data_IF_728694472007
#
_entry.id   IF_728694472007
#
_cell.length_a   1.000
_cell.length_b   1.000
_cell.length_c   1.000
_cell.angle_alpha   90.00
_cell.angle_beta   90.00
_cell.angle_gamma   90.00
#
_symmetry.space_group_name_H-M   'P 1'
#
loop_
_entity.id
_entity.type
_entity.pdbx_description
1 polymer ?
#
# COMPACT_ATOMS: atom_id res chain seq x y z
N UNK A 1 -8.31 19.08 12.81
CA UNK A 1 -7.76 18.47 11.44
C UNK A 1 -7.63 19.09 10.75
N UNK A 2 -6.30 18.48 9.87
CA UNK A 2 -5.49 19.46 9.04
C UNK A 2 -6.19 19.61 7.72
N UNK A 3 -6.98 18.42 7.34
CA UNK A 3 -7.56 18.41 5.88
C UNK A 3 -8.66 19.77 6.13
N UNK A 4 -9.18 19.86 7.27
CA UNK A 4 -10.29 20.98 7.31
C UNK A 4 -9.60 22.46 7.25
N UNK A 5 -8.34 22.55 7.81
CA UNK A 5 -7.56 23.88 7.32
C UNK A 5 -6.76 23.78 6.23
N UNK A 6 -7.11 23.31 5.21
CA UNK A 6 -6.76 23.24 3.46
C UNK A 6 -7.36 23.68 2.74
N UNK A 7 -8.97 23.93 2.83
CA UNK A 7 -9.62 24.55 2.14
C UNK A 7 -10.00 23.78 0.88
N UNK A 8 -10.04 22.61 1.00
CA UNK A 8 -10.00 21.81 -0.36
C UNK A 8 -11.86 21.92 -0.90
N UNK A 9 -12.38 22.20 -2.03
CA UNK A 9 -14.05 22.07 -2.38
C UNK A 9 -14.61 20.94 -1.79
N UNK A 10 -15.86 21.10 -1.42
CA UNK A 10 -16.76 20.67 -0.78
C UNK A 10 -17.30 19.07 -1.37
N UNK A 11 -16.94 19.38 -2.62
CA UNK A 11 -16.80 18.11 -3.55
C UNK A 11 -15.79 17.16 -3.07
N UNK A 12 -14.40 17.65 -3.25
CA UNK A 12 -13.34 16.64 -2.93
C UNK A 12 -13.39 15.95 -1.52
N UNK A 13 -13.75 16.97 -0.14
CA UNK A 13 -13.90 16.60 0.79
C UNK A 13 -15.16 15.47 0.97
N UNK A 14 -16.25 15.03 0.19
CA UNK A 14 -17.40 14.43 0.25
C UNK A 14 -16.64 13.29 -0.63
N UNK A 15 -16.00 13.04 -1.46
CA UNK A 15 -15.15 11.98 -1.85
C UNK A 15 -14.46 11.44 -0.80
N UNK A 16 -13.42 12.16 -0.23
CA UNK A 16 -12.66 11.51 0.35
C UNK A 16 -13.25 10.93 1.46
N UNK A 17 -14.60 11.57 1.89
CA UNK A 17 -15.34 10.73 3.28
C UNK A 17 -15.61 9.59 2.58
N UNK A 18 -15.96 9.27 1.63
CA UNK A 18 -16.32 8.37 1.20
C UNK A 18 -14.67 6.87 0.72
N UNK A 19 -13.92 7.69 0.26
CA UNK A 19 -12.76 6.87 0.26
C UNK A 19 -11.73 6.43 1.95
N UNK A 20 -12.04 6.82 2.66
CA UNK A 20 -11.07 7.13 3.60
C UNK A 20 -10.97 5.56 4.48
N UNK A 21 -12.01 4.65 4.46
CA UNK A 21 -11.80 3.75 5.01
C UNK A 21 -10.98 2.99 4.15
N UNK A 22 -11.02 2.93 2.62
CA UNK A 22 -9.73 2.16 1.81
C UNK A 22 -8.49 2.78 1.53
N UNK A 23 -8.85 3.77 1.86
CA UNK A 23 -7.18 4.62 2.10
C UNK A 23 -6.56 4.26 3.08
N UNK A 24 -7.16 3.96 4.34
CA UNK A 24 -6.94 3.49 5.60
C UNK A 24 -6.15 1.87 5.57
N UNK A 25 -7.45 0.98 4.93
CA UNK A 25 -6.90 -0.15 5.00
C UNK A 25 -5.90 -0.23 3.85
N UNK A 26 -5.06 0.66 2.62
CA UNK A 26 -4.22 0.34 1.67
C UNK A 26 -2.88 1.11 2.44
N UNK A 27 -3.39 1.63 3.56
CA UNK A 27 -1.64 2.92 4.26
C UNK A 27 -1.69 1.49 5.02
N UNK A 28 -2.42 0.88 5.95
CA UNK A 28 -2.21 -0.41 6.77
C UNK A 28 -1.67 -1.38 5.95
N UNK A 29 -1.54 -1.78 4.95
CA UNK A 29 -1.17 -2.94 3.86
C UNK A 29 0.22 -2.38 3.91
N UNK A 30 0.87 -1.69 3.59
CA UNK A 30 1.99 -0.90 3.43
C UNK A 30 2.45 -0.76 4.38
N UNK A 31 2.26 -0.70 5.79
CA UNK A 31 3.13 -0.87 6.78
C UNK A 31 3.40 -1.90 7.52
N UNK A 32 2.40 -2.98 7.06
CA UNK A 32 2.26 -4.53 7.22
C UNK A 32 3.56 -5.21 6.70
N UNK A 33 3.17 -5.07 5.43
CA UNK A 33 4.39 -5.42 4.05
C UNK A 33 5.67 -4.83 3.13
N UNK A 34 5.64 -3.34 3.93
CA UNK A 34 6.46 -2.91 3.51
C UNK A 34 6.67 -2.14 1.79
N UNK A 35 7.92 -2.66 0.99
CA UNK A 35 7.78 -1.75 -0.60
C UNK A 35 7.03 -2.72 -1.14
N UNK A 36 6.82 -4.09 -0.97
CA UNK A 36 6.55 -5.21 -1.50
C UNK A 36 4.55 -4.90 -1.59
N UNK A 37 3.69 -4.46 -0.40
CA UNK A 37 2.91 -4.27 -0.79
C UNK A 37 2.41 -3.43 -2.10
N UNK A 38 3.47 -2.32 -2.09
CA UNK A 38 2.73 -1.41 -3.11
C UNK A 38 2.85 -2.20 -4.59
N UNK A 39 3.88 -2.41 -4.53
CA UNK A 39 3.96 -3.28 -6.29
C UNK A 39 3.00 -4.04 -6.48
N UNK A 40 2.56 -5.41 -5.18
CA UNK A 40 1.20 -6.36 -5.57
C UNK A 40 0.35 -5.47 -5.49
N UNK A 41 0.03 -4.32 -5.07
CA UNK A 41 -1.04 -3.50 -5.36
C UNK A 41 -1.17 -2.70 -6.06
N UNK A 42 0.09 -2.26 -7.02
CA UNK A 42 -0.28 -1.72 -8.35
C UNK A 42 -0.36 -2.92 -9.62
N UNK A 43 0.17 -4.31 -9.61
CA UNK A 43 -0.30 -5.65 -10.16
C UNK A 43 -1.66 -5.28 -10.29
N UNK A 44 -2.15 -5.63 -9.08
CA UNK A 44 -4.01 -5.94 -8.68
C UNK A 44 -4.70 -4.71 -9.30
N UNK A 45 -4.04 -3.31 -9.63
CA UNK A 45 -4.53 -2.17 -9.70
C UNK A 45 -4.25 -1.80 -11.64
N UNK A 46 -3.55 -2.83 -12.32
CA UNK A 46 -3.28 -2.60 -13.61
C UNK A 46 -4.60 -3.20 -14.31
N UNK A 47 -5.51 -2.13 -14.29
CA UNK A 47 -6.56 -2.44 -15.38
C UNK A 47 -6.49 -1.70 -16.62
N UNK A 48 -7.26 -1.75 -17.69
CA UNK A 48 -7.13 -0.87 -18.53
C UNK A 48 -7.74 0.20 -18.16
N UNK A 49 -6.83 1.60 -18.94
CA UNK A 49 -6.83 2.50 -18.87
C UNK A 49 -8.38 3.57 -18.87
N UNK A 50 -9.66 3.02 -19.00
CA UNK A 50 -10.55 2.88 -19.00
C UNK A 50 -11.33 2.80 -17.47
N UNK A 51 -10.87 2.05 -16.94
CA UNK A 51 -11.31 1.64 -15.88
C UNK A 51 -10.35 2.40 -14.42
N UNK A 52 -9.21 2.31 -14.59
CA UNK A 52 -7.99 2.84 -14.03
C UNK A 52 -8.35 4.87 -13.92
N UNK A 53 -8.29 5.15 -15.10
CA UNK A 53 -8.84 6.91 -15.14
C UNK A 53 -10.34 7.35 -14.77
N UNK A 54 -10.95 6.18 -14.41
CA UNK A 54 -12.58 6.61 -14.42
C UNK A 54 -13.01 6.89 -13.44
N UNK A 55 -13.65 7.83 -12.53
CA UNK A 55 -14.44 8.48 -11.44
C UNK A 55 -15.23 7.47 -11.41
N UNK A 56 -16.03 6.79 -10.50
CA UNK A 56 -17.43 6.47 -10.14
C UNK A 56 -17.74 7.04 -8.78
N UNK A 57 -19.21 8.39 -9.37
CA UNK A 57 -19.57 8.47 -8.47
C UNK A 57 -20.57 7.49 -7.35
N UNK A 58 -20.13 8.17 -5.84
CA UNK A 58 -20.23 7.34 -4.80
C UNK A 58 -19.80 6.35 -4.53
N UNK A 59 -18.83 6.09 -5.39
CA UNK A 59 -18.15 4.67 -4.86
C UNK A 59 -17.01 4.63 -3.87
N UNK A 60 -16.60 3.85 -2.92
CA UNK A 60 -15.67 3.60 -1.51
C UNK A 60 -14.92 3.67 -1.92
N UNK A 61 -14.08 3.20 -3.51
CA UNK A 61 -12.52 3.41 -3.72
C UNK A 61 -11.51 4.71 -4.18
N UNK A 62 -10.65 5.49 -4.17
CA UNK A 62 -9.91 6.12 -5.12
C UNK A 62 -9.86 5.64 -6.43
N UNK A 63 -9.83 6.19 -7.56
CA UNK A 63 -9.20 5.59 -8.94
C UNK A 63 -8.26 4.98 -8.68
N UNK A 64 -8.12 3.95 -9.68
CA UNK A 64 -6.53 2.94 -9.42
C UNK A 64 -5.38 4.03 -9.87
N UNK A 65 -5.72 5.11 -10.63
CA UNK A 65 -4.45 6.42 -10.79
C UNK A 65 -4.22 6.94 -9.23
N UNK A 66 -5.26 7.67 -8.77
CA UNK A 66 -5.42 8.16 -7.39
C UNK A 66 -4.19 7.71 -6.16
N UNK A 67 -5.33 6.24 -6.31
CA UNK A 67 -4.28 5.37 -5.49
C UNK A 67 -3.61 4.61 -5.24
N UNK A 68 -2.40 4.18 -6.59
CA UNK A 68 -1.40 4.28 -6.38
C UNK A 68 -0.40 5.67 -6.23
N UNK A 69 -0.92 6.63 -6.38
CA UNK A 69 0.28 7.98 -5.95
C UNK A 69 -0.18 7.90 -4.31
N UNK A 70 -1.18 7.92 -3.91
CA UNK A 70 -1.15 7.43 -2.26
C UNK A 70 -0.19 6.56 -2.06
N UNK A 71 -0.25 5.37 -2.28
CA UNK A 71 0.41 4.63 -2.23
C UNK A 71 2.34 4.60 -2.08
N UNK A 72 2.68 5.89 -3.18
CA UNK A 72 3.86 5.93 -3.46
C UNK A 72 4.24 7.17 -2.67
N UNK A 73 3.28 8.14 -2.02
CA UNK A 73 3.65 8.96 -1.13
C UNK A 73 3.71 8.85 0.49
N UNK A 74 3.33 7.76 0.50
CA UNK A 74 3.25 6.26 1.98
C UNK A 74 4.30 6.05 1.60
N UNK A 75 4.97 5.43 0.66
CA UNK A 75 6.49 4.85 0.56
C UNK A 75 7.43 5.76 0.94
N UNK A 76 7.64 7.06 0.14
CA UNK A 76 8.07 8.55 0.19
C UNK A 76 7.79 8.71 1.92
N UNK A 77 7.23 8.46 2.62
CA UNK A 77 6.78 9.21 3.90
C UNK A 77 7.36 8.14 5.15
N UNK A 78 7.98 6.63 4.68
CA UNK A 78 8.58 5.51 5.65
C UNK A 78 9.80 5.50 4.76
N UNK A 79 10.41 6.60 4.25
CA UNK A 79 11.78 6.54 3.97
C UNK A 79 12.36 5.90 2.99
N UNK A 80 11.50 5.30 1.91
CA UNK A 80 11.98 4.22 1.08
C UNK A 80 11.06 5.02 -0.32
N UNK A 81 12.12 6.23 -0.74
CA UNK A 81 12.06 7.80 -1.30
C UNK A 81 12.41 6.88 -3.07
N UNK A 82 13.62 6.10 -2.85
CA UNK A 82 13.57 5.54 -4.13
C UNK A 82 12.83 4.75 -4.16
N UNK A 83 11.94 4.04 -4.26
CA UNK A 83 11.10 3.07 -4.31
C UNK A 83 9.88 3.52 -5.12
N UNK A 84 9.76 4.26 -4.09
CA UNK A 84 8.61 5.56 -4.29
C UNK A 84 8.67 6.15 -5.80
N UNK A 85 9.75 6.49 -6.00
CA UNK A 85 9.80 7.32 -7.55
C UNK A 85 9.69 6.22 -8.40
N UNK A 86 10.70 4.92 -8.33
CA UNK A 86 10.19 4.00 -9.22
C UNK A 86 9.09 3.26 -9.33
N UNK A 87 8.08 3.68 -8.41
CA UNK A 87 6.68 2.83 -8.61
C UNK A 87 6.12 4.35 -9.25
N UNK A 88 6.27 5.19 -8.68
CA UNK A 88 5.30 6.67 -9.11
C UNK A 88 5.49 6.93 -11.11
N UNK A 89 6.88 6.43 -10.95
CA UNK A 89 7.40 6.62 -12.62
C UNK A 89 6.50 5.66 -13.64
N UNK A 90 6.78 4.19 -13.21
CA UNK A 90 5.97 3.20 -13.78
C UNK A 90 4.50 3.40 -13.87
N UNK A 91 3.99 3.65 -12.72
CA UNK A 91 2.45 4.22 -13.13
C UNK A 91 2.36 4.93 -13.66
N UNK A 92 2.47 6.60 -13.43
CA UNK A 92 2.46 7.65 -14.71
C UNK A 92 2.20 7.07 -16.06
N UNK A 93 3.59 6.30 -16.24
CA UNK A 93 3.89 5.75 -17.52
C UNK A 93 3.08 4.72 -18.23
N UNK A 94 2.21 4.68 -17.43
CA UNK A 94 0.95 3.45 -18.06
C UNK A 94 -0.34 4.14 -17.91
N UNK A 95 -0.78 5.57 -16.82
CA UNK A 95 -1.45 5.77 -16.94
C UNK A 95 -1.58 7.67 -17.15
N UNK A 96 -1.53 8.16 -18.13
CA UNK A 96 -1.89 9.24 -18.33
C UNK A 96 -2.83 9.97 -18.50
N UNK A 97 -3.65 10.72 -17.65
CA UNK A 97 -4.62 11.38 -17.72
C UNK A 97 -5.14 12.81 -19.05
N UNK A 98 -3.62 12.92 -19.08
CA UNK A 98 -3.69 13.75 -20.89
C UNK A 98 -4.09 13.10 -21.60
N UNK A 99 -4.03 11.66 -21.81
CA UNK A 99 -4.81 10.99 -22.94
C UNK A 99 -5.53 10.64 -22.77
N UNK A 100 -6.59 10.90 -21.63
CA UNK A 100 -8.13 10.56 -21.38
C UNK A 100 -8.14 10.33 -20.11
N UNK A 101 -9.25 10.48 -19.46
CA UNK A 101 -9.68 10.55 -17.96
C UNK A 101 -11.36 10.59 -17.93
N UNK A 102 -11.87 10.08 -16.87
CA UNK A 102 -13.03 10.62 -16.27
C UNK A 102 -13.06 11.51 -15.12
N UNK A 103 -12.16 11.73 -14.72
CA UNK A 103 -11.97 12.21 -13.14
C UNK A 103 -12.26 13.35 -12.96
N UNK A 104 -13.15 14.10 -12.14
CA UNK A 104 -13.24 15.24 -11.73
C UNK A 104 -12.16 16.31 -11.88
N UNK A 105 -12.44 17.72 -12.70
CA UNK A 105 -11.66 18.33 -12.69
C UNK A 105 -11.32 18.98 -11.53
N UNK A 106 -11.72 19.18 -10.37
CA UNK A 106 -11.75 19.72 -9.37
C UNK A 106 -10.89 18.91 -8.37
N UNK A 107 -11.25 17.45 -8.44
CA UNK A 107 -10.49 16.78 -7.62
C UNK A 107 -9.04 16.08 -8.22
N UNK A 108 -8.88 16.20 -9.69
CA UNK A 108 -7.41 16.28 -10.35
C UNK A 108 -6.72 17.09 -10.22
N UNK A 109 -6.90 18.62 -10.05
CA UNK A 109 -6.23 19.38 -9.78
C UNK A 109 -5.87 19.89 -8.38
N UNK A 110 -6.62 19.11 -7.21
CA UNK A 110 -6.42 18.88 -6.34
C UNK A 110 -5.47 18.27 -5.41
N UNK A 111 -4.80 16.85 -6.84
CA UNK A 111 -4.10 15.72 -6.31
C UNK A 111 -2.82 16.11 -5.63
N UNK A 112 -1.86 17.09 -5.83
CA UNK A 112 -0.75 17.39 -6.09
C UNK A 112 -0.68 17.97 -4.47
N UNK A 113 -1.67 18.43 -3.45
CA UNK A 113 -1.86 19.20 -2.71
C UNK A 113 -2.81 17.72 -1.38
N UNK A 114 -3.73 17.30 -2.05
CA UNK A 114 -4.78 16.37 -1.57
C UNK A 114 -3.63 15.27 -0.95
N UNK A 115 -2.82 14.69 -1.73
CA UNK A 115 -2.26 13.42 -1.24
C UNK A 115 -1.47 12.96 -0.34
N UNK A 116 -0.58 13.89 -0.24
CA UNK A 116 0.52 14.68 0.83
C UNK A 116 -0.68 14.70 2.17
N UNK A 117 -1.63 15.21 2.12
CA UNK A 117 -2.39 15.71 3.06
C UNK A 117 -3.36 14.12 3.62
N UNK A 118 -3.85 13.79 2.95
CA UNK A 118 -4.31 12.51 3.21
C UNK A 118 -3.74 11.29 4.07
N UNK A 119 -2.54 11.41 3.74
CA UNK A 119 -1.54 10.39 3.93
C UNK A 119 -1.68 11.10 5.42
N UNK A 120 -0.88 12.00 5.31
CA UNK A 120 -0.39 12.57 6.87
C UNK A 120 -1.74 12.88 7.60
N UNK A 121 -3.05 12.91 7.53
CA UNK A 121 -3.77 12.64 8.13
C UNK A 121 -4.90 11.29 8.36
N UNK A 122 -4.29 10.53 7.77
CA UNK A 122 -4.50 9.08 8.14
C UNK A 122 -3.55 8.25 8.88
N UNK A 123 -2.47 8.12 8.44
CA UNK A 123 -1.22 7.30 9.27
C UNK A 123 -0.01 8.25 10.02
N UNK A 124 -0.15 9.22 9.87
CA UNK A 124 1.05 10.13 10.55
C UNK A 124 -0.02 10.95 11.69
N UNK A 125 -1.38 11.18 12.04
CA UNK A 125 -1.75 12.04 13.19
C UNK A 125 -2.07 10.62 14.25
N UNK A 126 -2.31 10.75 15.33
CA UNK A 126 -2.97 10.36 16.36
C UNK A 126 -4.08 10.45 16.23
N UNK A 127 -4.75 9.36 16.35
CA UNK A 127 -6.49 8.81 16.12
C UNK A 127 -7.04 8.02 17.95
N UNK A 128 -7.94 8.89 18.62
CA UNK A 128 -8.64 7.83 19.73
C UNK A 128 -8.93 6.78 19.49
N UNK A 129 -9.40 6.46 18.29
CA UNK A 129 -9.37 5.14 17.93
C UNK A 129 -8.33 4.43 17.75
N UNK A 130 -7.05 4.81 18.19
CA UNK A 130 -5.70 3.95 17.76
C UNK A 130 -4.99 4.16 19.47
N UNK A 131 -5.71 4.40 20.55
CA UNK A 131 -5.41 4.75 21.58
C UNK A 131 -4.32 6.01 21.42
N UNK A 132 -4.83 7.66 20.84
CA UNK A 132 -4.07 8.45 20.83
C UNK A 132 -2.38 8.54 20.26
N UNK A 133 -2.32 7.40 19.27
CA UNK A 133 -1.40 6.95 18.42
C UNK A 133 -1.85 7.12 17.15
N UNK A 134 -0.32 7.65 16.17
CA UNK A 134 -0.96 7.01 14.88
C UNK A 134 -0.95 6.08 14.09
N UNK A 135 -1.39 5.52 13.04
CA UNK A 135 -1.50 4.56 12.09
C UNK A 135 0.68 3.63 12.11
N UNK A 136 1.45 4.49 11.84
CA UNK A 136 2.51 4.11 11.68
C UNK A 136 3.34 4.06 13.34
N UNK A 137 3.07 4.80 14.37
CA UNK A 137 3.09 3.81 15.56
C UNK A 137 2.58 2.75 15.94
N UNK A 138 1.09 2.87 15.51
CA UNK A 138 0.60 1.68 15.88
C UNK A 138 1.36 -0.16 15.13
N UNK A 139 1.27 0.11 13.56
CA UNK A 139 1.96 -0.43 13.27
C UNK A 139 3.30 -0.49 12.55
N UNK A 140 4.31 -0.41 13.46
CA UNK A 140 5.76 0.04 13.21
C UNK A 140 6.71 -0.93 11.99
N UNK A 141 7.20 0.10 11.09
CA UNK A 141 7.32 -0.87 9.85
C UNK A 141 9.15 0.01 9.48
N UNK A 142 9.82 -1.00 9.70
CA UNK A 142 11.22 -0.05 9.38
C UNK A 142 12.25 -0.38 8.43
N UNK A 143 12.84 -0.16 7.87
CA UNK A 143 14.12 -0.50 6.88
C UNK A 143 15.02 -2.08 7.69
N UNK A 144 15.25 -2.13 8.58
CA UNK A 144 15.63 -3.42 8.96
C UNK A 144 14.51 -4.53 8.53
N UNK A 145 13.07 -4.54 8.83
CA UNK A 145 12.23 -5.29 8.40
C UNK A 145 12.19 -5.69 7.01
N UNK A 146 12.07 -4.26 6.03
CA UNK A 146 12.37 -4.64 4.87
C UNK A 146 13.65 -5.09 4.50
N UNK A 147 14.67 -5.21 5.11
CA UNK A 147 16.09 -5.83 4.45
C UNK A 147 15.63 -7.50 5.37
N UNK A 148 15.18 -7.82 6.36
CA UNK A 148 15.00 -9.38 6.61
C UNK A 148 13.84 -10.11 5.82
N UNK A 149 12.90 -8.67 5.17
CA UNK A 149 11.84 -9.64 4.18
C UNK A 149 12.07 -10.28 3.25
N UNK A 150 13.17 -9.49 2.75
CA UNK A 150 13.82 -9.22 1.21
C UNK A 150 15.17 -10.65 1.10
N UNK A 151 15.77 -10.72 2.21
CA UNK A 151 16.54 -11.89 2.92
C UNK A 151 15.42 -13.05 2.95
N UNK A 152 14.42 -12.88 3.22
CA UNK A 152 13.18 -14.54 3.47
C UNK A 152 12.67 -14.78 1.97
N UNK A 153 13.31 -13.49 1.00
CA UNK A 153 12.91 -14.08 -0.32
C UNK A 153 13.91 -14.68 -1.36
N UNK A 154 15.37 -14.27 -0.73
CA UNK A 154 16.30 -15.03 -0.95
C UNK A 154 15.99 -16.73 -0.25
N UNK A 155 15.82 -16.55 0.38
CA UNK A 155 15.64 -18.19 1.53
C UNK A 155 14.35 -19.04 0.61
N UNK A 156 13.33 -18.09 0.51
CA UNK A 156 12.42 -18.63 -0.34
C UNK A 156 12.59 -19.43 -1.42
N UNK A 157 13.52 -18.33 -2.33
CA UNK A 157 13.86 -18.65 -4.24
C UNK A 157 14.22 -20.14 -3.28
N UNK A 158 15.68 -20.17 -2.48
CA UNK A 158 16.22 -21.48 -2.60
C UNK A 158 15.19 -22.61 -1.81
N UNK A 159 14.07 -22.35 -1.57
CA UNK A 159 13.10 -23.26 -1.48
C UNK A 159 12.97 -23.83 0.19
N UNK A 160 13.46 -22.56 0.83
CA UNK A 160 13.67 -22.42 2.47
C UNK A 160 12.96 -21.60 2.86
N UNK A 161 11.88 -22.51 4.06
CA UNK A 161 11.33 -21.13 4.85
C UNK A 161 11.74 -20.47 6.06
N UNK A 162 11.66 -18.82 5.76
CA UNK A 162 12.58 -17.98 6.77
C UNK A 162 12.11 -18.02 7.68
N UNK A 163 13.02 -17.74 9.10
CA UNK A 163 12.36 -17.29 10.22
C UNK A 163 11.54 -16.04 10.15
N UNK A 164 10.51 -15.58 9.54
CA UNK A 164 9.98 -14.44 9.76
C UNK A 164 8.37 -14.75 10.36
N UNK A 165 7.85 -13.33 10.72
CA UNK A 165 6.52 -13.20 11.61
C UNK A 165 5.32 -13.43 9.94
N UNK A 166 4.36 -14.45 9.89
CA UNK A 166 3.96 -14.74 9.14
C UNK A 166 3.12 -13.29 8.21
N UNK A 167 2.83 -12.22 8.90
CA UNK A 167 2.70 -11.11 7.54
C UNK A 167 4.18 -10.96 6.68
N UNK A 168 4.75 -11.15 7.46
CA UNK A 168 5.89 -10.36 6.13
C UNK A 168 6.04 -11.94 5.16
N UNK A 169 6.16 -13.26 5.36
CA UNK A 169 6.18 -14.16 4.12
C UNK A 169 5.72 -13.87 3.04
N UNK A 170 4.38 -13.08 3.04
CA UNK A 170 3.77 -13.03 1.61
C UNK A 170 4.15 -12.36 0.67
N UNK A 171 4.88 -10.96 1.85
CA UNK A 171 6.28 -9.77 1.19
C UNK A 171 7.24 -10.43 0.53
N UNK A 172 7.58 -11.78 1.31
CA UNK A 172 9.52 -12.50 0.88
C UNK A 172 9.26 -13.16 -0.24
N UNK A 173 7.85 -13.43 -0.43
CA UNK A 173 7.26 -14.32 -1.62
C UNK A 173 7.39 -13.67 -3.02
N UNK A 174 7.11 -12.11 -2.95
CA UNK A 174 6.96 -11.85 -3.91
C UNK A 174 8.37 -10.97 -4.09
N UNK A 175 9.61 -11.29 -3.28
CA UNK A 175 10.96 -10.80 -3.93
C UNK A 175 12.10 -12.36 -4.03
N UNK A 176 10.64 -13.30 -3.98
CA UNK A 176 11.34 -14.67 -4.17
C UNK A 176 10.95 -14.84 -5.55
N UNK A 177 9.71 -14.50 -5.81
CA UNK A 177 9.62 -14.66 -7.63
C UNK A 177 10.21 -13.47 -8.53
N UNK A 178 10.37 -12.66 -8.00
CA UNK A 178 11.18 -11.13 -8.40
C UNK A 178 12.87 -11.88 -9.17
N UNK A 179 12.92 -12.47 -8.02
CA UNK A 179 14.57 -13.84 -8.31
C UNK A 179 14.27 -14.80 -9.34
N UNK A 180 13.20 -15.12 -9.74
CA UNK A 180 12.60 -16.01 -10.78
C UNK A 180 12.47 -17.65 -10.17
N UNK A 181 12.14 -17.39 -8.53
CA UNK A 181 11.77 -18.93 -8.22
C UNK A 181 10.33 -18.99 -8.88
N UNK A 182 9.70 -20.67 -9.36
CA UNK A 182 8.68 -21.00 -9.50
C UNK A 182 7.72 -20.64 -8.62
N UNK A 183 6.28 -20.34 -9.21
CA UNK A 183 5.44 -19.62 -8.64
C UNK A 183 4.37 -20.73 -7.27
N UNK A 184 4.53 -21.94 -8.39
CA UNK A 184 3.71 -23.10 -7.67
C UNK A 184 4.60 -23.62 -6.42
N UNK A 185 5.62 -23.87 -6.42
CA UNK A 185 6.75 -24.00 -5.44
C UNK A 185 6.70 -23.13 -4.47
N UNK A 186 6.94 -21.70 -4.50
CA UNK A 186 6.71 -20.24 -3.52
C UNK A 186 5.54 -20.88 -2.89
N UNK A 187 4.17 -20.91 -3.47
CA UNK A 187 2.99 -21.07 -2.83
C UNK A 187 2.77 -22.16 -2.02
N UNK A 188 3.09 -23.60 -2.45
CA UNK A 188 2.97 -24.75 -1.08
C UNK A 188 3.74 -24.25 -0.59
N UNK A 189 5.61 -23.86 -0.54
CA UNK A 189 6.27 -23.71 0.45
C UNK A 189 5.54 -22.42 1.47
N UNK A 190 4.74 -21.26 1.13
CA UNK A 190 4.20 -20.46 2.14
C UNK A 190 3.00 -21.04 2.74
N UNK A 191 2.15 -21.66 2.17
CA UNK A 191 0.48 -22.14 2.27
C UNK A 191 0.58 -23.30 3.05
N UNK A 192 1.57 -24.19 3.26
CA UNK A 192 2.09 -25.29 4.32
C UNK A 192 2.47 -24.57 5.77
N UNK A 193 3.16 -23.95 5.48
CA UNK A 193 3.82 -23.33 6.99
C UNK A 193 3.10 -22.19 7.55
N UNK A 194 1.86 -21.34 6.80
CA UNK A 194 1.18 -19.98 7.63
C UNK A 194 0.76 -20.95 8.94
N UNK A 195 -0.22 -21.87 8.77
CA UNK A 195 -0.38 -22.43 9.91
C UNK A 195 -0.11 -22.56 11.00
N UNK A 196 0.93 -23.34 10.86
CA UNK A 196 1.67 -23.98 11.86
C UNK A 196 2.40 -22.79 12.93
N UNK A 197 2.55 -21.94 11.99
CA UNK A 197 3.14 -20.74 12.79
C UNK A 197 2.44 -20.21 13.51
N UNK A 198 0.93 -19.81 13.31
CA UNK A 198 -0.29 -18.99 14.10
C UNK A 198 0.12 -20.01 15.22
N UNK A 199 0.01 -21.37 15.25
CA UNK A 199 -0.73 -22.18 16.36
C UNK A 199 0.58 -22.20 17.67
N UNK A 200 2.07 -22.03 16.73
CA UNK A 200 3.31 -21.90 17.90
C UNK A 200 3.03 -20.71 18.60
N UNK A 201 2.29 -19.90 18.21
CA UNK A 201 2.28 -18.67 18.94
C UNK A 201 1.35 -18.08 19.53
N UNK A 202 0.45 -19.19 20.28
CA UNK A 202 -0.66 -18.69 21.31
C UNK A 202 0.14 -19.02 22.60
N UNK A 203 0.49 -18.18 23.49
CA UNK A 203 0.84 -18.60 25.04
C UNK A 203 -0.08 -19.76 25.59
N UNK A 204 0.91 -20.89 26.13
CA UNK A 204 -0.15 -21.91 26.57
C UNK A 204 -0.79 -21.19 27.93
N UNK A 205 -2.60 -21.26 27.98
CA UNK A 205 -2.76 -20.14 28.88
C UNK A 205 -3.11 -20.57 30.40
#
# INVERSE_FOLDING_TARGET
NRLASMRFDPLVVTILRRWHKEIFADLAALLLGGTASVWGMMEFLAHPGARALTYRPGGAHPTGWIRVLILTEMLRRMGFAAEAARAERVWRALYNPSRGHRLPPVLLASVPRLIPAVVDEIAYQPRRGLGQHALADAIPFTRADEARIRRGGIQIAAGHVPDLPPRFLVSASRFALEAGAEPDAIAKLVIRNLPQRQASRRPAA
#
